data_IF_524265022883
#
_entry.id   IF_524265022883
#
_cell.length_a   1.000
_cell.length_b   1.000
_cell.length_c   1.000
_cell.angle_alpha   90.00
_cell.angle_beta   90.00
_cell.angle_gamma   90.00
#
_symmetry.space_group_name_H-M   'P 1'
#
loop_
_entity.id
_entity.type
_entity.pdbx_description
1 polymer ?
#
# COMPACT_ATOMS: atom_id res chain seq x y z
N UNK A 1 5.34 16.64 -5.99
CA UNK A 1 6.32 16.33 -7.08
C UNK A 1 6.12 14.54 -6.78
N UNK A 2 5.41 14.29 -8.31
CA UNK A 2 5.33 13.03 -8.56
C UNK A 2 6.31 12.24 -9.84
N UNK A 3 7.07 11.16 -9.26
CA UNK A 3 8.20 10.98 -10.90
C UNK A 3 8.07 9.18 -10.49
N UNK A 4 7.66 8.77 -11.82
CA UNK A 4 7.62 7.43 -12.02
C UNK A 4 9.76 7.09 -12.68
N UNK A 5 9.79 6.17 -12.01
CA UNK A 5 11.40 5.64 -12.58
C UNK A 5 11.65 3.95 -12.64
N UNK A 6 12.46 3.84 -14.00
CA UNK A 6 12.53 2.42 -13.59
C UNK A 6 14.21 2.16 -13.39
N UNK A 7 14.52 1.56 -11.71
CA UNK A 7 16.07 0.92 -11.67
C UNK A 7 16.55 0.24 -12.60
N UNK A 8 17.92 0.74 -12.94
CA UNK A 8 18.64 -0.07 -13.75
C UNK A 8 18.31 -1.29 -13.28
N UNK A 9 18.66 -2.70 -13.78
CA UNK A 9 18.45 -4.21 -13.13
C UNK A 9 20.45 -4.25 -13.14
N UNK A 10 20.96 -4.50 -11.88
CA UNK A 10 22.37 -4.75 -12.33
C UNK A 10 21.99 -6.32 -11.53
N UNK A 11 21.74 -6.77 -12.36
CA UNK A 11 22.16 -8.35 -12.50
C UNK A 11 23.32 -8.58 -11.89
N UNK A 12 23.71 -9.66 -10.54
CA UNK A 12 24.50 -9.83 -10.02
C UNK A 12 25.05 -11.52 -10.67
N UNK A 13 24.44 -12.06 -11.38
CA UNK A 13 24.63 -13.12 -12.23
C UNK A 13 23.70 -13.27 -13.23
N UNK A 14 24.06 -13.08 -14.40
CA UNK A 14 24.31 -12.90 -16.07
C UNK A 14 22.74 -14.03 -16.73
N UNK A 15 21.71 -13.43 -16.27
CA UNK A 15 20.29 -14.15 -17.17
C UNK A 15 19.35 -12.85 -17.46
N UNK A 16 19.25 -12.85 -18.78
CA UNK A 16 18.74 -11.80 -19.88
C UNK A 16 16.79 -12.21 -19.06
N UNK A 17 16.20 -11.86 -17.85
CA UNK A 17 15.08 -10.81 -18.36
C UNK A 17 14.68 -10.50 -16.43
N UNK A 18 15.33 -10.21 -15.76
CA UNK A 18 15.38 -9.29 -14.82
C UNK A 18 14.91 -7.89 -14.91
N UNK A 19 13.53 -8.05 -14.92
CA UNK A 19 12.20 -6.52 -15.66
C UNK A 19 12.34 -5.86 -13.87
N UNK A 20 13.20 -4.95 -13.21
CA UNK A 20 13.20 -4.52 -12.08
C UNK A 20 11.61 -3.88 -12.35
N UNK A 21 11.00 -3.87 -11.13
CA UNK A 21 9.32 -3.00 -11.24
C UNK A 21 9.46 -1.59 -11.15
N UNK A 22 8.88 -1.09 -12.02
CA UNK A 22 8.87 0.49 -11.89
C UNK A 22 8.29 1.02 -10.97
N UNK A 23 9.24 1.70 -10.28
CA UNK A 23 8.61 2.39 -9.04
C UNK A 23 8.10 4.25 -9.10
N UNK A 24 7.12 4.10 -8.69
CA UNK A 24 6.62 5.72 -8.39
C UNK A 24 6.74 6.35 -7.46
N UNK A 25 7.35 7.07 -7.56
CA UNK A 25 7.50 8.44 -6.05
C UNK A 25 6.50 9.59 -6.24
N UNK A 26 6.40 9.79 -4.72
CA UNK A 26 5.80 10.94 -4.11
C UNK A 26 6.67 11.61 -3.30
N UNK A 27 7.28 12.96 -3.96
CA UNK A 27 8.29 13.74 -3.19
C UNK A 27 7.54 14.98 -2.96
N UNK A 28 7.83 15.39 -1.43
CA UNK A 28 7.12 16.37 -0.84
C UNK A 28 8.21 17.60 -0.34
N UNK A 29 8.21 18.90 -0.78
CA UNK A 29 9.06 19.54 0.13
C UNK A 29 8.15 20.53 0.87
N UNK A 30 8.59 21.04 1.77
CA UNK A 30 7.88 21.79 2.93
C UNK A 30 7.87 23.35 2.64
N UNK A 31 9.14 23.60 2.60
CA UNK A 31 9.10 24.86 1.99
C UNK A 31 9.63 25.12 0.87
N UNK A 32 9.89 26.41 0.07
CA UNK A 32 10.79 26.52 -1.29
C UNK A 32 12.42 26.25 -1.49
N UNK A 33 12.87 25.91 -0.35
CA UNK A 33 13.98 25.78 -0.60
C UNK A 33 14.16 24.76 0.10
N UNK A 34 13.98 23.57 1.03
CA UNK A 34 14.15 22.57 2.02
C UNK A 34 14.34 21.60 0.68
N UNK A 35 15.36 20.43 1.25
CA UNK A 35 15.12 19.38 0.06
C UNK A 35 14.20 18.37 -0.18
N UNK A 36 13.21 17.81 -0.95
CA UNK A 36 12.31 16.91 -1.76
C UNK A 36 12.49 16.03 -0.63
N UNK A 37 11.83 15.40 0.06
CA UNK A 37 11.28 14.45 0.40
C UNK A 37 10.50 13.08 0.45
N UNK A 38 11.34 11.47 -0.35
CA UNK A 38 10.15 10.94 -0.36
C UNK A 38 9.18 10.44 0.84
N UNK A 39 7.75 10.88 0.22
CA UNK A 39 6.58 10.19 1.26
C UNK A 39 5.95 8.98 0.85
N UNK A 40 5.93 8.78 -0.34
CA UNK A 40 5.53 7.37 -0.70
C UNK A 40 6.48 6.61 -1.78
N UNK A 41 6.50 5.68 -1.74
CA UNK A 41 7.90 4.62 -2.97
C UNK A 41 6.54 3.51 -2.93
N UNK A 42 5.96 3.08 -4.48
CA UNK A 42 5.22 2.51 -4.95
C UNK A 42 5.80 1.18 -5.93
N UNK A 43 5.92 0.85 -5.71
CA UNK A 43 6.37 -0.95 -7.17
C UNK A 43 5.12 -0.55 -7.50
N UNK A 44 4.89 0.05 -9.26
CA UNK A 44 3.80 -0.38 -9.83
C UNK A 44 3.46 -1.92 -10.06
N UNK A 45 2.30 -2.28 -10.02
CA UNK A 45 1.82 -3.86 -10.97
C UNK A 45 2.71 -3.67 -12.37
N UNK A 46 2.67 -5.17 -12.46
CA UNK A 46 3.11 -5.37 -13.95
C UNK A 46 2.50 -4.75 -15.35
N UNK A 47 0.92 -5.43 -15.16
CA UNK A 47 0.42 -4.91 -15.94
C UNK A 47 -0.67 -3.52 -15.94
N UNK A 48 -0.01 -2.70 -15.27
CA UNK A 48 -1.04 -1.03 -14.69
C UNK A 48 -0.29 -0.11 -15.83
N UNK A 49 -1.02 0.55 -16.53
CA UNK A 49 -0.68 1.75 -17.05
C UNK A 49 -0.79 2.65 -16.39
N UNK A 50 0.29 3.90 -15.88
CA UNK A 50 0.01 5.05 -15.39
C UNK A 50 -0.89 5.86 -15.66
N UNK A 51 -2.33 6.24 -15.07
CA UNK A 51 -2.80 7.37 -16.33
C UNK A 51 -2.23 8.51 -16.57
N UNK A 52 -1.99 8.98 -17.42
CA UNK A 52 -1.15 10.27 -18.31
C UNK A 52 -1.52 11.20 -17.10
N UNK A 53 -0.69 12.29 -16.80
CA UNK A 53 -0.45 13.14 -15.82
C UNK A 53 0.20 14.18 -16.77
N UNK A 54 -0.06 15.87 -16.31
CA UNK A 54 0.32 16.92 -16.67
C UNK A 54 1.88 16.83 -17.19
N UNK A 55 2.12 17.49 -18.29
CA UNK A 55 3.57 17.64 -18.62
C UNK A 55 4.40 18.22 -17.18
N UNK A 56 5.53 17.36 -17.07
CA UNK A 56 6.55 17.98 -16.00
C UNK A 56 6.83 19.39 -16.01
N UNK A 57 6.87 20.21 -17.05
CA UNK A 57 6.90 21.54 -17.01
C UNK A 57 5.71 22.53 -16.63
N UNK A 58 4.58 22.24 -16.81
CA UNK A 58 3.51 22.43 -16.60
C UNK A 58 2.71 22.09 -15.32
N UNK A 59 3.55 20.68 -14.93
CA UNK A 59 3.02 20.30 -13.59
C UNK A 59 1.23 20.17 -13.25
N UNK A 60 1.13 19.36 -12.33
CA UNK A 60 -0.46 18.90 -12.12
C UNK A 60 -0.87 19.82 -10.63
N UNK A 61 -2.28 20.04 -10.62
CA UNK A 61 -2.74 20.18 -9.55
C UNK A 61 -3.45 19.18 -8.66
N UNK A 62 -2.71 19.82 -7.10
CA UNK A 62 -3.69 19.39 -6.05
C UNK A 62 -4.43 19.18 -6.10
N UNK A 63 -5.27 17.78 -5.77
CA UNK A 63 -7.02 17.51 -5.23
C UNK A 63 -7.23 17.22 -3.52
N UNK A 64 -7.63 18.60 -3.11
CA UNK A 64 -8.15 18.57 -2.37
C UNK A 64 -8.92 17.24 -1.02
N UNK A 65 -8.11 16.69 -0.33
CA UNK A 65 -8.11 15.50 0.57
C UNK A 65 -9.64 14.95 0.34
N UNK A 66 -10.31 16.37 0.43
CA UNK A 66 -12.35 15.91 1.00
C UNK A 66 -12.66 16.13 -0.39
N UNK A 67 -12.37 16.40 -1.45
CA UNK A 67 -12.76 16.56 -3.11
C UNK A 67 -13.91 15.50 -2.78
N UNK A 68 -15.09 16.16 -3.57
CA UNK A 68 -16.66 15.07 -3.91
C UNK A 68 -16.52 15.37 -5.39
N UNK A 69 -15.31 15.64 -6.04
CA UNK A 69 -15.24 15.96 -7.75
C UNK A 69 -14.85 14.20 -8.04
N UNK A 70 -14.46 13.72 -6.89
CA UNK A 70 -13.93 12.25 -7.53
C UNK A 70 -15.09 10.92 -7.19
N UNK A 71 -14.96 9.95 -7.64
CA UNK A 71 -15.73 8.87 -6.88
C UNK A 71 -16.17 8.51 -5.25
N UNK A 72 -14.84 8.57 -5.03
CA UNK A 72 -14.68 8.71 -3.55
C UNK A 72 -13.47 9.82 -3.32
N UNK A 73 -14.24 10.45 -2.23
CA UNK A 73 -13.04 11.75 -2.02
C UNK A 73 -11.66 11.15 -1.37
N UNK A 74 -10.51 11.39 -1.99
CA UNK A 74 -9.40 11.12 -1.35
C UNK A 74 -8.91 10.86 -0.22
N UNK A 75 -9.50 11.19 0.57
CA UNK A 75 -9.20 11.19 2.51
C UNK A 75 -9.85 9.50 2.91
N UNK A 76 -11.27 9.54 2.32
CA UNK A 76 -11.56 7.59 2.07
C UNK A 76 -11.26 7.03 1.57
N UNK A 77 -10.09 7.29 0.97
CA UNK A 77 -9.76 5.95 0.11
C UNK A 77 -9.10 5.37 0.83
N UNK A 78 -8.08 5.20 1.86
CA UNK A 78 -7.39 4.20 2.60
C UNK A 78 -8.63 3.41 3.63
N UNK A 79 -9.18 3.81 4.11
CA UNK A 79 -10.63 3.79 4.87
C UNK A 79 -11.56 2.56 3.91
N UNK A 80 -11.78 2.53 3.01
CA UNK A 80 -12.91 2.17 2.17
C UNK A 80 -11.85 0.60 1.61
N UNK A 81 -10.76 0.91 1.11
CA UNK A 81 -9.77 -0.23 0.88
C UNK A 81 -9.19 -1.04 1.73
N UNK A 82 -9.16 -0.46 3.14
CA UNK A 82 -8.97 -1.57 4.50
C UNK A 82 -9.90 -2.05 4.62
N UNK A 83 -11.30 -1.82 4.40
CA UNK A 83 -12.40 -2.57 4.15
C UNK A 83 -12.45 -3.66 3.12
N UNK A 84 -12.22 -2.89 2.42
CA UNK A 84 -12.30 -4.40 1.15
C UNK A 84 -11.39 -5.45 1.27
N UNK A 85 -10.08 -5.16 2.04
CA UNK A 85 -9.01 -6.21 2.62
C UNK A 85 -9.30 -7.00 3.59
N UNK A 86 -10.22 -6.79 4.80
CA UNK A 86 -10.78 -7.34 5.58
C UNK A 86 -12.39 -7.96 5.15
N UNK A 87 -12.98 -7.42 4.70
CA UNK A 87 -14.48 -8.79 4.25
C UNK A 87 -14.22 -8.86 2.87
N UNK A 88 -13.38 -8.85 1.75
CA UNK A 88 -13.28 -9.10 0.18
C UNK A 88 -14.84 -8.31 0.04
N UNK A 89 -15.21 -9.71 -0.67
CA UNK A 89 -16.75 -9.53 -1.24
C UNK A 89 -17.86 -8.81 -0.76
N UNK A 90 -17.96 -8.78 1.14
CA UNK A 90 -18.33 -8.49 1.60
C UNK A 90 -18.56 -7.09 2.22
N UNK A 91 -17.73 -6.52 1.65
CA UNK A 91 -17.29 -5.08 1.86
C UNK A 91 -18.79 -4.21 1.15
N UNK A 92 -18.95 -3.22 1.83
CA UNK A 92 -19.63 -2.42 0.80
C UNK A 92 -19.18 -1.34 0.08
N UNK A 93 -17.85 -1.21 0.18
CA UNK A 93 -17.09 -0.46 -1.28
C UNK A 93 -16.17 -1.56 -2.12
N UNK A 94 -16.76 -2.88 -1.93
CA UNK A 94 -15.94 -3.95 -2.73
C UNK A 94 -16.65 -3.24 -4.27
N UNK A 95 -17.53 -3.10 -4.75
CA UNK A 95 -18.19 -2.58 -6.05
C UNK A 95 -17.73 -1.32 -6.79
N UNK A 96 -16.96 -0.65 -6.15
CA UNK A 96 -16.48 0.09 -6.67
C UNK A 96 -14.83 0.25 -6.69
N UNK A 97 -14.38 -0.78 -6.25
CA UNK A 97 -12.85 -1.22 -6.76
C UNK A 97 -12.73 -2.47 -8.01
N UNK A 98 -12.15 -1.78 -8.42
CA UNK A 98 -11.42 -2.98 -10.17
C UNK A 98 -10.77 -3.93 -8.81
N UNK A 99 -11.43 -5.28 -9.23
CA UNK A 99 -10.89 -6.23 -8.40
C UNK A 99 -9.80 -7.40 -9.45
N UNK A 100 -10.23 -6.95 -10.63
CA UNK A 100 -9.06 -7.71 -11.80
C UNK A 100 -7.88 -6.86 -11.59
N UNK A 101 -6.84 -7.15 -11.95
CA UNK A 101 -5.44 -6.65 -11.69
C UNK A 101 -4.56 -6.39 -10.46
N UNK A 102 -5.70 -5.96 -9.25
CA UNK A 102 -5.36 -5.76 -7.84
C UNK A 102 -4.04 -7.23 -7.53
N UNK A 103 -3.05 -7.35 -7.75
CA UNK A 103 -1.86 -7.96 -7.07
C UNK A 103 -1.82 -8.34 -5.83
N UNK A 104 -2.56 -7.11 -4.95
CA UNK A 104 -1.78 -6.81 -3.66
C UNK A 104 -3.17 -7.59 -3.03
N UNK A 105 -4.37 -7.99 -3.04
CA UNK A 105 -5.54 -8.78 -2.48
C UNK A 105 -5.45 -10.32 -3.11
N UNK A 106 -4.72 -10.37 -4.11
CA UNK A 106 -4.17 -11.74 -4.63
C UNK A 106 -3.01 -12.32 -3.49
N UNK A 107 -1.86 -11.59 -3.32
CA UNK A 107 -0.93 -11.96 -2.73
C UNK A 107 -1.26 -11.89 -1.17
N UNK A 108 -1.84 -11.18 -0.52
CA UNK A 108 -2.07 -11.08 0.81
C UNK A 108 -2.87 -12.39 0.81
N UNK A 109 -3.99 -13.06 0.27
CA UNK A 109 -4.55 -14.21 0.04
C UNK A 109 -3.93 -15.56 -0.20
N UNK A 110 -3.23 -15.33 -0.59
CA UNK A 110 -1.61 -16.36 -0.84
C UNK A 110 -0.75 -16.57 0.48
N UNK A 111 -0.97 -15.66 0.86
CA UNK A 111 0.40 -15.36 2.30
C UNK A 111 -0.61 -16.23 3.17
N UNK A 112 -1.52 -15.57 3.41
CA UNK A 112 -2.42 -15.62 4.89
C UNK A 112 -2.70 -17.47 4.48
N UNK A 113 -3.01 -17.56 3.13
CA UNK A 113 -3.18 -19.16 3.42
C UNK A 113 -1.94 -19.84 3.75
N UNK A 114 -0.99 -19.61 3.31
CA UNK A 114 0.41 -20.12 3.71
C UNK A 114 1.01 -20.11 5.62
N UNK A 115 0.57 -18.99 6.05
CA UNK A 115 0.48 -18.78 7.43
C UNK A 115 -0.26 -19.91 8.26
N UNK A 116 -0.07 -20.58 8.61
CA UNK A 116 -0.20 -21.59 9.12
C UNK A 116 0.62 -22.43 10.45
N UNK A 117 0.48 -22.14 11.54
CA UNK A 117 1.68 -22.59 12.36
C UNK A 117 1.07 -22.86 14.01
N UNK A 118 1.78 -24.26 14.03
CA UNK A 118 0.85 -25.25 15.20
C UNK A 118 1.20 -24.77 16.06
N UNK A 119 -0.07 -24.09 17.12
CA UNK A 119 -0.36 -23.39 18.39
C UNK A 119 0.11 -21.93 18.49
N UNK A 120 -0.35 -21.32 17.36
CA UNK A 120 -0.20 -19.95 17.34
C UNK A 120 -1.71 -19.50 16.69
N UNK A 121 -2.47 -18.45 17.09
CA UNK A 121 -3.72 -18.32 16.38
C UNK A 121 -3.15 -16.83 16.00
N UNK A 122 -3.57 -16.51 14.58
CA UNK A 122 -3.08 -15.52 13.78
C UNK A 122 -4.14 -14.45 13.45
N UNK A 123 -5.12 -13.55 13.49
CA UNK A 123 -5.10 -12.52 13.13
C UNK A 123 -4.99 -11.16 12.60
N UNK A 124 -5.57 -10.73 11.97
CA UNK A 124 -5.51 -9.45 10.30
C UNK A 124 -6.56 -8.31 10.86
N UNK A 125 -5.93 -7.19 11.19
CA UNK A 125 -7.03 -5.79 10.96
C UNK A 125 -5.98 -4.85 10.42
N UNK A 126 -6.77 -4.99 9.44
CA UNK A 126 -6.60 -3.51 8.41
C UNK A 126 -7.40 -2.07 8.75
N UNK A 127 -6.68 -1.47 9.18
CA UNK A 127 -6.86 0.43 9.09
C UNK A 127 -6.39 1.20 7.90
N UNK A 128 -6.68 2.18 7.81
CA UNK A 128 -6.67 3.42 7.10
C UNK A 128 -5.34 3.46 8.17
N UNK A 129 -4.16 3.96 7.53
CA UNK A 129 -2.77 4.14 8.03
C UNK A 129 -2.65 5.72 8.16
N UNK A 130 -1.72 6.52 9.12
CA UNK A 130 -1.47 7.54 9.33
C UNK A 130 -0.87 8.47 8.46
N UNK A 131 -0.56 8.06 7.07
CA UNK A 131 0.41 8.56 6.15
C UNK A 131 -0.58 9.95 5.44
N UNK A 132 0.06 10.97 4.98
CA UNK A 132 -0.62 11.95 4.11
C UNK A 132 -0.86 11.52 2.95
N UNK A 133 -2.31 12.11 2.73
CA UNK A 133 -2.91 11.86 1.56
C UNK A 133 -2.64 12.87 0.69
N UNK A 134 -2.32 12.50 -0.40
CA UNK A 134 -1.84 12.94 -1.19
C UNK A 134 -2.41 12.46 -2.97
N UNK A 135 -3.27 14.04 -3.22
CA UNK A 135 -3.88 13.54 -4.54
C UNK A 135 -3.63 13.89 -5.88
N UNK A 136 -3.24 14.12 -6.62
CA UNK A 136 -2.84 14.34 -8.18
C UNK A 136 -3.81 14.63 -9.63
N UNK A 137 -4.56 15.83 -9.75
CA UNK A 137 -5.49 15.46 -11.10
C UNK A 137 -4.68 14.76 -12.18
N UNK A 138 -5.32 13.78 -12.92
CA UNK A 138 -4.75 13.33 -14.43
C UNK A 138 -5.25 14.20 -15.31
N UNK A 139 -4.65 13.82 -16.80
CA UNK A 139 -5.39 14.33 -18.19
C UNK A 139 -6.66 13.90 -18.40
N UNK A 140 -7.15 12.31 -17.97
CA UNK A 140 -7.87 11.81 -17.74
C UNK A 140 -9.12 12.12 -17.49
N UNK A 141 -9.55 12.84 -16.39
CA UNK A 141 -10.34 13.34 -16.10
C UNK A 141 -10.77 12.23 -14.70
N UNK A 142 -9.74 12.55 -13.75
CA UNK A 142 -9.92 11.68 -12.27
C UNK A 142 -8.68 12.29 -11.41
N UNK A 143 -8.13 11.23 -10.64
CA UNK A 143 -6.70 11.77 -9.51
C UNK A 143 -6.02 10.54 -9.57
N UNK A 144 -4.60 10.38 -9.13
CA UNK A 144 -3.69 9.48 -8.97
C UNK A 144 -3.93 9.94 -7.22
N UNK A 145 -4.04 9.07 -6.65
CA UNK A 145 -3.98 9.23 -5.31
C UNK A 145 -3.52 8.44 -4.04
N UNK A 146 -2.33 8.59 -3.71
CA UNK A 146 -1.62 8.26 -2.55
C UNK A 146 -1.74 8.21 -0.99
N UNK A 147 -2.16 6.79 -0.43
CA UNK A 147 -2.51 6.96 0.62
C UNK A 147 -1.49 5.29 1.30
N UNK A 148 -1.66 5.19 2.51
CA UNK A 148 -0.89 4.35 3.63
C UNK A 148 -2.41 3.20 4.04
N UNK A 149 -2.17 2.23 4.42
CA UNK A 149 -3.47 1.20 5.00
C UNK A 149 -2.14 0.36 5.66
N UNK A 150 -2.58 0.18 7.09
CA UNK A 150 -1.67 -0.54 8.07
C UNK A 150 -2.08 -1.86 8.08
N UNK A 151 -1.80 -3.09 8.39
CA UNK A 151 -1.99 -4.53 8.37
C UNK A 151 -1.56 -4.84 9.58
N UNK A 152 -2.09 -4.93 10.76
CA UNK A 152 -1.84 -5.66 12.08
C UNK A 152 -2.24 -6.93 12.36
N UNK A 153 -1.08 -7.64 11.79
CA UNK A 153 -1.08 -9.02 12.01
C UNK A 153 -0.59 -9.44 13.79
N UNK A 154 -1.57 -10.21 14.64
CA UNK A 154 -1.70 -10.83 16.01
C UNK A 154 -1.12 -11.73 16.01
N UNK A 155 0.17 -11.90 16.07
CA UNK A 155 0.29 -13.67 16.54
C UNK A 155 -0.56 -13.73 18.41
N UNK A 156 -0.85 -14.88 18.24
CA UNK A 156 -0.99 -15.40 19.91
C UNK A 156 -0.40 -16.73 19.98
N UNK A 157 0.77 -17.06 20.75
CA UNK A 157 0.96 -18.40 21.09
C UNK A 157 -0.38 -18.96 22.13
N UNK A 158 -0.27 -20.25 21.68
CA UNK A 158 -1.36 -20.92 22.28
C UNK A 158 -0.38 -22.35 23.09
N UNK A 159 -1.27 -23.11 24.15
CA UNK A 159 -0.44 -24.25 24.27
C UNK A 159 0.86 -23.94 25.58
N UNK A 160 1.00 -22.21 25.97
CA UNK A 160 2.09 -22.06 26.88
C UNK A 160 3.47 -22.46 26.88
N UNK A 161 3.64 -22.12 25.18
CA UNK A 161 4.97 -21.77 23.96
C UNK A 161 5.11 -20.94 23.99
N UNK A 162 6.57 -20.28 23.71
CA UNK A 162 7.38 -19.51 23.51
C UNK A 162 6.42 -19.03 21.76
N UNK A 163 6.55 -17.78 21.23
CA UNK A 163 6.70 -17.62 19.73
C UNK A 163 8.12 -17.04 19.67
N UNK A 164 8.58 -17.77 18.67
CA UNK A 164 9.88 -18.02 18.04
C UNK A 164 9.86 -16.67 16.96
N UNK A 165 10.72 -15.16 17.34
CA UNK A 165 10.86 -14.55 15.92
C UNK A 165 12.03 -14.62 15.54
N UNK A 166 11.75 -14.61 13.84
CA UNK A 166 13.09 -14.58 13.24
C UNK A 166 12.89 -13.05 12.39
N UNK A 167 14.07 -12.89 11.50
CA UNK A 167 14.73 -11.92 10.55
C UNK A 167 14.09 -10.83 11.15
N UNK A 168 13.31 -9.56 10.59
CA UNK A 168 12.39 -8.69 10.54
C UNK A 168 11.88 -8.09 11.81
N UNK A 169 11.29 -9.38 12.21
CA UNK A 169 9.98 -9.62 13.05
C UNK A 169 11.15 -9.24 14.72
N UNK A 170 11.90 -10.31 14.35
CA UNK A 170 13.01 -10.31 15.82
C UNK A 170 13.97 -9.27 16.11
N UNK A 171 14.41 -8.70 14.99
CA UNK A 171 14.75 -7.22 14.56
C UNK A 171 14.34 -6.10 15.34
N UNK A 172 12.82 -6.16 15.23
CA UNK A 172 12.05 -5.04 15.95
C UNK A 172 11.46 -5.16 16.98
N UNK A 173 11.18 -6.54 17.49
CA UNK A 173 10.69 -6.84 18.71
C UNK A 173 12.15 -7.26 19.54
N UNK A 174 13.06 -6.82 19.53
CA UNK A 174 14.34 -6.92 20.12
C UNK A 174 14.30 -8.38 20.92
N UNK A 175 13.61 -9.09 20.55
CA UNK A 175 13.76 -10.69 21.54
C UNK A 175 13.87 -11.93 20.07
N UNK A 176 14.50 -12.67 20.47
CA UNK A 176 13.67 -13.82 19.94
C UNK A 176 12.46 -14.68 20.15
N UNK A 177 12.40 -14.55 21.43
CA UNK A 177 11.44 -15.23 22.29
C UNK A 177 10.39 -14.22 22.87
N UNK A 178 8.71 -14.42 22.74
CA UNK A 178 7.72 -14.04 22.72
C UNK A 178 6.85 -14.76 23.13
N UNK A 179 6.75 -14.23 24.82
CA UNK A 179 6.04 -15.35 25.66
C UNK A 179 4.81 -15.00 25.39
N UNK A 180 4.07 -13.20 25.20
CA UNK A 180 3.13 -12.82 25.08
C UNK A 180 2.93 -12.87 23.55
N UNK A 181 1.31 -12.34 22.99
CA UNK A 181 0.79 -12.02 21.95
C UNK A 181 1.87 -11.30 21.47
N UNK A 182 1.70 -11.04 20.04
CA UNK A 182 2.66 -9.74 19.38
C UNK A 182 1.50 -9.24 18.04
N UNK A 183 1.96 -7.83 17.96
CA UNK A 183 1.27 -7.28 17.18
C UNK A 183 2.45 -6.66 16.00
N UNK A 184 2.67 -6.93 14.72
CA UNK A 184 3.21 -6.98 13.41
C UNK A 184 2.39 -6.11 12.88
N UNK A 185 3.11 -4.84 12.38
CA UNK A 185 2.26 -3.68 11.86
C UNK A 185 3.04 -3.58 10.20
N UNK A 186 2.46 -4.18 9.39
CA UNK A 186 2.90 -3.94 8.07
C UNK A 186 1.78 -2.87 7.31
N UNK A 187 2.44 -1.51 7.36
CA UNK A 187 2.45 -0.47 6.60
C UNK A 187 2.26 -0.76 4.73
N UNK A 188 1.26 -0.83 4.05
CA UNK A 188 1.16 -0.75 3.00
C UNK A 188 1.14 0.93 2.22
N UNK A 189 2.00 0.91 1.32
CA UNK A 189 2.03 2.36 0.73
C UNK A 189 1.18 2.01 -0.49
N UNK A 190 -0.07 2.84 -0.63
CA UNK A 190 -0.87 2.61 -2.21
C UNK A 190 -0.58 3.76 -3.40
N UNK A 191 -0.85 3.60 -4.45
CA UNK A 191 -1.26 4.56 -5.24
C UNK A 191 -2.26 3.96 -6.35
N UNK A 192 -3.64 4.61 -5.93
CA UNK A 192 -4.64 4.36 -6.67
C UNK A 192 -5.07 5.41 -7.88
N UNK A 193 -5.39 4.84 -8.59
CA UNK A 193 -6.45 6.26 -9.91
C UNK A 193 -7.96 5.55 -8.95
N UNK A 194 -8.67 6.79 -9.06
CA UNK A 194 -9.79 7.03 -8.45
C UNK A 194 -10.37 8.42 -9.90
N UNK A 195 -11.30 7.83 -10.42
CA UNK A 195 -11.98 8.13 -11.74
C UNK A 195 -12.70 9.96 -11.29
N UNK A 196 -13.63 10.57 -11.91
CA UNK A 196 -13.87 11.49 -11.48
C UNK A 196 -15.66 11.13 -11.04
N UNK A 197 -16.25 11.80 -10.18
CA UNK A 197 -17.47 11.62 -9.92
C UNK A 197 -18.79 11.50 -11.13
N UNK A 198 -19.32 10.04 -11.59
CA UNK A 198 -20.04 10.13 -12.48
C UNK A 198 -19.65 9.32 -13.73
N UNK A 199 -18.29 9.04 -13.58
CA UNK A 199 -17.64 8.00 -14.33
C UNK A 199 -18.03 6.61 -13.93
N UNK A 200 -18.04 5.69 -15.39
CA UNK A 200 -18.80 4.52 -14.91
C UNK A 200 -17.15 3.56 -14.49
N UNK A 201 -15.66 4.07 -14.71
CA UNK A 201 -15.10 3.00 -14.24
C UNK A 201 -14.62 3.26 -12.62
N UNK A 202 -14.01 2.55 -11.96
CA UNK A 202 -13.84 2.17 -10.69
C UNK A 202 -11.97 2.05 -10.43
N UNK A 203 -12.25 2.12 -8.90
CA UNK A 203 -10.81 2.80 -8.53
C UNK A 203 -9.95 1.69 -8.57
N UNK A 204 -8.66 1.90 -9.27
CA UNK A 204 -7.94 0.71 -9.51
C UNK A 204 -6.71 0.72 -9.06
N UNK A 205 -6.25 0.06 -8.20
CA UNK A 205 -4.74 0.20 -7.42
C UNK A 205 -3.85 0.42 -8.67
N UNK A 206 -2.82 1.25 -8.76
CA UNK A 206 -1.63 1.02 -10.13
C UNK A 206 -0.55 1.03 -9.41
N UNK A 207 0.37 0.75 -7.81
CA UNK A 207 0.88 0.24 -7.01
C UNK A 207 0.91 0.06 -6.18
N UNK A 208 1.78 -0.54 -5.51
CA UNK A 208 1.67 -0.75 -3.68
C UNK A 208 3.36 -1.06 -3.47
N UNK A 209 3.69 -1.11 -1.98
CA UNK A 209 4.49 -1.14 -1.74
C UNK A 209 4.35 -1.67 0.03
N UNK A 210 4.90 -2.67 0.93
CA UNK A 210 4.85 -3.48 1.98
C UNK A 210 5.98 -3.22 2.57
N UNK A 211 5.97 -3.08 4.11
CA UNK A 211 6.79 -2.37 4.60
C UNK A 211 6.48 -2.93 6.15
N UNK A 212 7.42 -3.41 6.89
CA UNK A 212 6.87 -3.94 8.43
C UNK A 212 7.06 -2.88 8.90
N UNK A 213 6.82 -1.94 9.82
CA UNK A 213 7.18 -0.55 10.31
C UNK A 213 7.43 -0.41 11.75
N UNK A 214 6.73 -1.79 12.56
CA UNK A 214 6.01 -1.67 14.10
C UNK A 214 6.20 -3.51 14.20
N UNK A 215 6.64 -3.52 15.47
CA UNK A 215 6.37 -5.14 16.36
C UNK A 215 6.44 -4.65 17.80
N UNK A 216 5.26 -4.87 18.65
CA UNK A 216 4.61 -4.59 19.54
C UNK A 216 4.49 -5.56 20.54
N UNK A 217 4.73 -5.88 21.46
CA UNK A 217 4.54 -6.99 22.58
C UNK A 217 2.88 -6.52 23.54
N UNK A 218 2.24 -7.50 23.82
CA UNK A 218 1.33 -7.09 24.82
C UNK A 218 1.59 -7.27 26.22
#
# INVERSE_FOLDING_TARGET
>A
MFAVFQPAAKSAKGGEDDKTPTIALILQQTSPRENYKVIYQTNLQANETVPEVAAADVGTVAVPADSKLLLLPPDRVAAAYADVLALGEQSSFYGIFQSNGDLLRSALQAERAQQNAENVVISYTNVAGTGPVVALATTTAGALVSVSVDEIVRFEPQGGRNLKLTGALKALAGTELAPKPINATYQFQLLFFVPAIGSTEKISLVGYSENLTRVAME
#
